data_IF_897910936800
#
_entry.id   IF_897910936800
#
_cell.length_a   1.000
_cell.length_b   1.000
_cell.length_c   1.000
_cell.angle_alpha   90.00
_cell.angle_beta   90.00
_cell.angle_gamma   90.00
#
_symmetry.space_group_name_H-M   'P 1'
#
loop_
_entity.id
_entity.type
_entity.pdbx_description
1 polymer ?
#
# COMPACT_ATOMS: atom_id res chain seq x y z
N UNK A 1 -16.60 3.97 9.86
CA UNK A 1 -16.22 4.09 8.62
C UNK A 1 -15.06 3.84 8.22
N UNK A 2 -14.92 3.47 6.91
CA UNK A 2 -13.91 2.36 6.72
C UNK A 2 -12.74 3.60 5.63
N UNK A 3 -11.79 3.20 4.83
CA UNK A 3 -10.46 3.80 4.01
C UNK A 3 -10.05 2.05 3.77
N UNK A 4 -9.16 2.40 2.32
CA UNK A 4 -8.06 1.78 2.08
C UNK A 4 -7.51 1.52 3.49
N UNK A 5 -6.75 0.23 3.69
CA UNK A 5 -5.83 -0.16 4.59
C UNK A 5 -4.64 0.61 5.35
N UNK A 6 -4.47 0.84 6.33
CA UNK A 6 -3.50 1.34 7.00
C UNK A 6 -2.47 0.02 7.55
N UNK A 7 -1.15 0.49 7.66
CA UNK A 7 -0.09 -0.95 8.10
C UNK A 7 0.66 -0.11 9.31
N UNK A 8 0.74 -0.55 10.35
CA UNK A 8 1.67 -0.01 11.51
C UNK A 8 2.58 -1.33 11.89
N UNK A 9 2.68 -2.69 11.71
CA UNK A 9 3.97 -3.18 12.03
C UNK A 9 3.81 -4.21 11.03
N UNK A 10 5.02 -5.57 11.23
CA UNK A 10 5.25 -6.47 10.10
C UNK A 10 4.59 -7.82 10.49
N UNK A 11 3.74 -7.31 11.68
CA UNK A 11 2.53 -8.59 11.92
C UNK A 11 1.57 -8.52 11.15
N UNK A 12 0.99 -7.38 11.16
CA UNK A 12 -0.29 -6.97 10.47
C UNK A 12 0.09 -7.14 8.95
N UNK A 13 1.59 -6.57 8.53
CA UNK A 13 2.28 -6.92 6.81
C UNK A 13 1.51 -8.70 6.89
N UNK A 14 2.24 -9.17 7.64
CA UNK A 14 2.07 -10.29 7.75
C UNK A 14 0.84 -11.08 7.48
N UNK A 15 -0.54 -11.03 8.18
CA UNK A 15 -1.56 -11.60 8.10
C UNK A 15 -2.61 -10.60 7.25
N UNK A 16 -2.14 -9.43 6.69
CA UNK A 16 -2.77 -8.79 5.25
C UNK A 16 -2.35 -9.96 4.12
N UNK A 17 -0.85 -10.22 3.97
CA UNK A 17 -0.26 -10.83 3.07
C UNK A 17 -0.74 -12.21 2.62
N UNK A 18 -1.21 -12.94 3.85
CA UNK A 18 -1.81 -14.53 3.92
C UNK A 18 -3.24 -14.39 3.29
N UNK A 19 -3.95 -13.18 3.63
CA UNK A 19 -5.41 -12.85 3.45
C UNK A 19 -5.59 -12.14 2.16
N UNK A 20 -4.60 -11.67 1.83
CA UNK A 20 -4.79 -11.41 0.24
C UNK A 20 -4.29 -12.77 -0.94
N UNK A 21 -3.62 -13.69 -0.31
CA UNK A 21 -2.66 -14.64 -0.88
C UNK A 21 -4.16 -15.55 -1.33
N UNK A 22 -4.45 -15.56 -0.22
CA UNK A 22 -5.66 -16.96 -0.22
C UNK A 22 -7.02 -16.14 -1.20
N UNK A 23 -7.42 -15.27 -1.04
CA UNK A 23 -8.72 -14.60 -1.39
C UNK A 23 -8.39 -13.83 -2.80
N UNK A 24 -7.71 -12.83 -2.98
CA UNK A 24 -7.41 -12.42 -4.30
C UNK A 24 -6.93 -13.78 -5.18
N UNK A 25 -7.63 -13.66 -6.40
CA UNK A 25 -8.19 -15.01 -7.28
C UNK A 25 -7.08 -14.04 -8.53
N UNK A 26 -5.81 -14.02 -8.88
CA UNK A 26 -5.36 -13.69 -9.83
C UNK A 26 -3.56 -12.43 -9.80
N UNK A 27 -3.26 -12.40 -10.68
CA UNK A 27 -1.69 -11.71 -10.44
C UNK A 27 -2.05 -10.46 -10.37
N UNK A 28 -1.88 -9.67 -9.32
CA UNK A 28 -1.75 -8.03 -9.00
C UNK A 28 -1.51 -7.32 -8.20
N UNK A 29 -0.85 -6.39 -7.93
CA UNK A 29 -0.61 -5.40 -6.99
C UNK A 29 -1.74 -4.84 -6.49
N UNK A 30 -1.75 -4.76 -5.15
CA UNK A 30 -2.85 -4.40 -4.40
C UNK A 30 -2.79 -2.83 -3.90
N UNK A 31 -3.63 -2.04 -4.04
CA UNK A 31 -4.12 -0.84 -3.76
C UNK A 31 -3.80 -0.73 -1.87
N UNK A 32 -3.12 -0.12 -1.18
CA UNK A 32 -3.36 0.51 0.02
C UNK A 32 -3.30 2.00 0.26
N UNK A 33 -3.73 2.05 1.61
CA UNK A 33 -3.80 3.44 1.93
C UNK A 33 -2.91 4.92 1.96
N UNK A 34 -1.77 4.22 1.70
CA UNK A 34 -0.68 5.24 2.01
C UNK A 34 -0.32 6.32 0.94
N UNK A 35 -0.31 7.51 0.98
CA UNK A 35 -0.45 8.12 -0.37
C UNK A 35 0.73 9.63 0.08
N UNK A 36 1.16 10.24 -0.80
CA UNK A 36 1.99 11.64 -1.20
C UNK A 36 0.84 12.43 -1.72
N UNK A 37 -0.43 13.21 -0.79
CA UNK A 37 -1.12 14.18 -1.35
C UNK A 37 -0.54 15.50 -2.21
N UNK A 38 0.71 15.52 -0.69
CA UNK A 38 1.23 16.67 -1.70
C UNK A 38 2.60 17.32 -2.74
N UNK A 39 2.69 15.86 -2.72
CA UNK A 39 3.62 15.22 -4.32
C UNK A 39 5.25 15.99 -3.25
N UNK A 40 5.26 15.57 -1.97
CA UNK A 40 6.77 16.72 -1.38
C UNK A 40 7.18 14.94 -0.67
N UNK A 41 7.13 13.90 -1.22
CA UNK A 41 7.74 12.78 -0.71
C UNK A 41 7.38 12.71 0.96
N UNK A 42 5.87 13.03 1.25
CA UNK A 42 5.79 12.79 2.84
C UNK A 42 4.36 12.27 2.57
N UNK A 43 4.81 11.09 3.55
CA UNK A 43 3.66 9.90 3.13
C UNK A 43 2.33 9.79 4.25
N UNK A 44 1.14 9.99 3.91
CA UNK A 44 0.19 9.85 4.76
C UNK A 44 -0.93 9.17 4.44
N UNK A 45 -1.53 8.20 5.51
CA UNK A 45 -2.37 7.36 5.29
C UNK A 45 -3.58 8.17 5.19
N UNK A 46 -5.16 7.35 4.28
CA UNK A 46 -5.81 8.11 4.13
C UNK A 46 -7.14 7.80 5.20
N UNK A 47 -6.45 7.07 6.63
CA UNK A 47 -7.50 7.05 7.67
C UNK A 47 -6.86 7.91 8.61
N UNK A 48 -5.78 8.71 8.43
CA UNK A 48 -5.03 9.64 9.09
C UNK A 48 -4.46 8.86 10.15
N UNK A 49 -4.60 7.57 10.62
CA UNK A 49 -3.28 7.30 11.41
C UNK A 49 -1.73 7.41 11.00
N UNK A 50 -0.83 7.23 12.12
CA UNK A 50 0.45 7.75 12.23
C UNK A 50 1.20 6.86 11.13
N UNK A 51 1.62 7.38 10.76
CA UNK A 51 3.14 6.66 9.35
C UNK A 51 4.16 6.51 10.24
N UNK A 52 3.90 5.40 10.95
CA UNK A 52 5.49 5.29 11.66
C UNK A 52 6.50 3.95 11.60
N UNK A 53 5.58 2.79 10.27
CA UNK A 53 5.60 1.59 9.66
C UNK A 53 6.01 1.86 8.38
N UNK A 54 7.28 1.01 7.70
CA UNK A 54 7.71 1.24 6.22
C UNK A 54 8.33 0.15 6.02
N UNK A 55 7.58 -0.63 4.97
CA UNK A 55 8.01 -1.74 4.08
C UNK A 55 8.26 -1.51 2.71
N UNK A 56 9.28 -0.17 2.69
CA UNK A 56 9.37 -0.35 0.56
C UNK A 56 10.11 -1.51 0.19
N UNK A 57 9.61 -1.58 -1.15
CA UNK A 57 10.48 -3.04 -1.70
C UNK A 57 11.87 -1.53 -2.21
N UNK A 58 13.18 -3.14 -2.36
CA UNK A 58 14.31 -2.24 -2.32
C UNK A 58 14.42 -1.36 -4.04
N UNK A 59 15.24 -0.33 -3.57
CA UNK A 59 14.61 0.80 -4.24
C UNK A 59 13.30 1.85 -4.34
N UNK A 60 12.36 1.36 -3.47
CA UNK A 60 11.75 2.27 -3.29
C UNK A 60 11.43 3.21 -2.35
N UNK A 61 10.56 4.12 -2.07
CA UNK A 61 10.27 4.79 -3.07
C UNK A 61 11.02 5.37 -4.19
N UNK A 62 10.61 5.53 -5.42
CA UNK A 62 11.68 5.64 -6.45
C UNK A 62 10.90 7.49 -7.33
N UNK A 63 9.54 7.02 -6.79
CA UNK A 63 8.96 8.53 -7.96
C UNK A 63 8.86 8.67 -9.10
N UNK A 64 8.71 7.13 -10.05
CA UNK A 64 9.37 6.96 -11.60
C UNK A 64 8.38 8.42 -12.59
N UNK A 65 9.32 8.81 -13.47
CA UNK A 65 8.97 9.59 -14.35
C UNK A 65 8.38 11.13 -13.36
N UNK A 66 8.28 11.66 -11.95
CA UNK A 66 7.33 12.58 -11.27
C UNK A 66 6.03 12.25 -11.02
N UNK A 67 5.86 10.73 -10.93
CA UNK A 67 4.26 10.54 -11.28
C UNK A 67 3.60 9.79 -10.49
N UNK A 68 4.13 9.16 -8.92
CA UNK A 68 4.46 7.82 -8.51
C UNK A 68 3.74 9.04 -6.90
N UNK A 69 2.62 8.59 -6.46
CA UNK A 69 2.07 9.48 -5.41
C UNK A 69 1.23 8.66 -4.44
N UNK A 70 0.99 7.25 -5.27
CA UNK A 70 -0.18 6.30 -4.55
C UNK A 70 0.70 5.24 -4.46
N UNK A 71 0.32 4.11 -3.03
CA UNK A 71 1.34 2.84 -2.90
C UNK A 71 0.42 1.79 -2.88
N UNK A 72 1.03 0.67 -3.65
CA UNK A 72 0.35 -0.96 -4.05
C UNK A 72 1.40 -1.69 -3.32
N UNK A 73 0.55 -2.93 -2.60
CA UNK A 73 1.48 -4.29 -2.00
C UNK A 73 1.56 -4.98 -3.35
N UNK A 74 3.33 -5.13 -3.60
CA UNK A 74 3.71 -5.95 -4.95
C UNK A 74 3.41 -7.57 -4.76
N UNK A 75 2.67 -7.83 -5.55
CA UNK A 75 2.48 -9.46 -5.55
C UNK A 75 3.53 -10.40 -5.47
N UNK A 76 4.74 -9.96 -6.57
CA UNK A 76 5.77 -10.25 -6.11
C UNK A 76 6.73 -11.30 -4.90
N UNK A 77 6.36 -10.05 -3.97
CA UNK A 77 7.04 -10.36 -2.78
C UNK A 77 6.09 -10.72 -2.08
N UNK A 78 5.10 -11.34 -2.24
CA UNK A 78 4.10 -12.29 -1.46
C UNK A 78 3.21 -10.77 -0.73
N UNK A 79 2.92 -9.88 -1.43
CA UNK A 79 2.29 -8.54 -0.96
C UNK A 79 2.87 -8.24 0.39
N UNK A 80 4.64 -8.50 0.99
CA UNK A 80 4.90 -8.04 2.17
C UNK A 80 5.71 -6.66 1.63
N UNK A 81 6.27 -6.09 0.33
CA UNK A 81 6.99 -4.98 0.06
C UNK A 81 6.02 -4.02 -0.70
N UNK A 82 6.20 -2.99 -0.86
CA UNK A 82 5.42 -1.90 -1.47
C UNK A 82 6.42 -1.06 -2.18
N UNK A 83 5.40 -0.33 -3.15
CA UNK A 83 6.02 0.28 -4.07
C UNK A 83 5.17 1.82 -4.44
N UNK A 84 5.81 2.61 -4.77
CA UNK A 84 4.76 4.08 -5.27
C UNK A 84 4.80 3.44 -6.99
N UNK A 85 3.19 4.28 -6.96
CA UNK A 85 2.95 4.38 -8.41
C UNK A 85 2.18 5.12 -8.52
N UNK A 86 2.27 5.56 -10.34
CA UNK A 86 1.11 6.62 -10.96
C UNK A 86 -0.45 6.30 -10.48
N UNK A 87 -0.90 7.11 -9.41
CA UNK A 87 -2.41 6.81 -8.77
C UNK A 87 -3.74 6.55 -9.29
N UNK A 88 -3.02 7.13 -11.19
CA UNK A 88 -4.27 6.22 -12.29
C UNK A 88 -4.46 4.84 -12.78
N UNK A 89 -3.31 4.02 -12.02
CA UNK A 89 -2.92 2.27 -12.31
C UNK A 89 -4.47 1.97 -11.54
N UNK A 90 -4.63 0.71 -12.62
CA UNK A 90 -5.66 -0.18 -12.22
C UNK A 90 -4.91 -1.20 -11.47
N UNK A 91 -5.20 -1.03 -9.82
CA UNK A 91 -5.51 -2.52 -9.30
C UNK A 91 -6.43 -2.70 -7.99
N UNK A 92 -6.78 -3.92 -7.90
CA UNK A 92 -7.59 -3.87 -6.59
C UNK A 92 -6.70 -3.61 -5.27
N UNK A 93 -7.61 -3.49 -4.28
CA UNK A 93 -7.74 -2.38 -3.48
C UNK A 93 -7.69 -3.40 -2.25
N UNK A 94 -7.55 -3.15 -1.02
CA UNK A 94 -7.85 -4.09 0.30
C UNK A 94 -8.70 -2.44 1.00
N UNK A 95 -9.65 -2.38 1.66
CA UNK A 95 -10.86 -1.92 2.59
C UNK A 95 -10.65 -2.55 3.90
N UNK A 96 -10.20 -1.29 5.02
CA UNK A 96 -10.26 -1.63 6.97
C UNK A 96 -11.65 -0.44 7.40
N UNK A 97 -12.28 -1.19 7.93
CA UNK A 97 -13.26 -0.16 8.45
C UNK A 97 -13.38 -0.39 10.08
N UNK A 98 -14.21 0.34 10.64
CA UNK A 98 -14.16 0.40 12.43
C UNK A 98 -15.48 0.39 12.62
N UNK A 99 -15.94 -0.32 12.89
CA UNK A 99 -17.13 -0.97 13.39
C UNK A 99 -17.48 -0.56 15.20
#
# INVERSE_FOLDING_TARGET
GCHLVSIHSAAESADLAEYISDYLKGDGNVWIGLNDPQKKRTWEWSDRSLTNYYSWNSGEPNNQHNKEYCVELLNKTGYLKWNDVPCESLHPFICQCKF
#
